data_IF_028490367437
#
_entry.id   IF_028490367437
#
_cell.length_a   1.000
_cell.length_b   1.000
_cell.length_c   1.000
_cell.angle_alpha   90.00
_cell.angle_beta   90.00
_cell.angle_gamma   90.00
#
_symmetry.space_group_name_H-M   'P 1'
#
loop_
_entity.id
_entity.type
_entity.pdbx_description
1 polymer ?
#
# COMPACT_ATOMS: atom_id res chain seq x y z
N UNK A 1 3.16 -11.93 12.90
CA UNK A 1 3.56 -10.67 13.37
C UNK A 1 4.88 -10.52 13.13
N UNK A 2 5.85 -11.63 13.59
CA UNK A 2 7.45 -11.70 13.61
C UNK A 2 7.78 -11.53 12.42
N UNK A 3 7.44 -12.21 11.75
CA UNK A 3 7.75 -12.11 10.24
C UNK A 3 8.19 -10.94 9.29
N UNK A 4 6.86 -10.37 9.61
CA UNK A 4 6.61 -8.91 8.82
C UNK A 4 7.83 -7.61 9.89
N UNK A 5 7.85 -8.04 11.25
CA UNK A 5 8.52 -7.22 11.81
C UNK A 5 10.45 -7.32 11.61
N UNK A 6 10.59 -8.59 10.75
CA UNK A 6 12.07 -9.17 11.27
C UNK A 6 12.25 -8.66 8.94
N UNK A 7 11.65 -8.68 8.75
CA UNK A 7 11.38 -8.60 6.87
C UNK A 7 11.23 -6.70 7.20
N UNK A 8 11.03 -6.03 7.63
CA UNK A 8 11.30 -4.51 7.90
C UNK A 8 12.64 -4.35 8.60
N UNK A 9 12.88 -5.46 9.90
CA UNK A 9 14.61 -5.02 10.48
C UNK A 9 15.52 -5.79 9.14
N UNK A 10 15.34 -6.40 8.49
CA UNK A 10 16.25 -7.04 7.63
C UNK A 10 16.48 -5.92 5.89
N UNK A 11 15.65 -4.98 6.29
CA UNK A 11 15.51 -4.38 4.76
C UNK A 11 15.73 -2.80 5.21
N UNK A 12 16.30 -2.70 7.03
CA UNK A 12 16.10 -1.03 7.38
C UNK A 12 17.00 -0.71 6.94
N UNK A 13 18.12 -0.36 6.34
CA UNK A 13 18.79 0.62 5.51
C UNK A 13 18.45 1.29 3.95
N UNK A 14 17.38 0.54 3.59
CA UNK A 14 16.92 1.07 2.56
C UNK A 14 15.85 1.36 2.75
N UNK A 15 14.80 1.38 4.00
CA UNK A 15 14.12 1.88 4.30
C UNK A 15 14.78 3.47 5.53
N UNK A 16 15.65 3.61 5.58
CA UNK A 16 16.67 4.96 6.47
C UNK A 16 16.39 5.72 5.70
N UNK A 17 16.73 4.75 4.38
CA UNK A 17 17.44 5.66 2.94
C UNK A 17 16.25 6.56 2.14
N UNK A 18 14.81 6.03 2.44
CA UNK A 18 13.93 6.33 1.67
C UNK A 18 13.72 7.89 1.65
N UNK A 19 13.77 9.14 0.28
CA UNK A 19 12.93 10.07 0.42
C UNK A 19 11.73 10.07 1.27
N UNK A 20 12.25 11.49 1.82
CA UNK A 20 10.61 12.09 2.79
C UNK A 20 10.17 13.10 2.17
N UNK A 21 8.20 12.62 2.55
CA UNK A 21 7.56 13.33 1.73
C UNK A 21 6.75 13.44 2.85
N UNK A 22 5.51 14.93 2.56
CA UNK A 22 4.39 14.69 3.59
C UNK A 22 3.17 13.64 2.35
N UNK A 23 2.93 12.74 3.62
CA UNK A 23 1.93 11.81 2.83
C UNK A 23 0.78 11.62 3.99
N UNK A 24 -0.25 11.13 3.21
CA UNK A 24 -1.86 11.28 3.98
C UNK A 24 -1.68 10.24 5.32
N UNK A 25 -1.18 8.98 4.66
CA UNK A 25 -1.52 7.93 5.68
C UNK A 25 -2.63 7.24 5.85
N UNK A 26 -3.44 7.87 5.36
CA UNK A 26 -4.83 7.22 4.90
C UNK A 26 -5.73 7.05 3.93
N UNK A 27 -5.25 7.26 2.66
CA UNK A 27 -5.59 7.29 1.29
C UNK A 27 -6.54 6.13 0.96
N UNK A 28 -7.80 6.23 1.05
CA UNK A 28 -9.17 5.14 0.61
C UNK A 28 -9.74 5.84 0.24
N UNK A 29 -10.68 4.97 -0.17
CA UNK A 29 -12.19 5.53 -0.67
C UNK A 29 -13.43 6.71 -0.06
N UNK A 30 -13.34 6.57 1.40
CA UNK A 30 -14.27 7.38 1.89
C UNK A 30 -13.47 9.17 2.24
N UNK A 31 -11.92 9.07 2.04
CA UNK A 31 -11.04 9.95 2.01
C UNK A 31 -11.19 10.64 1.03
N UNK A 32 -11.35 10.12 -0.40
CA UNK A 32 -11.38 10.98 -1.85
C UNK A 32 -12.81 11.08 -2.02
N UNK A 33 -12.42 12.10 -2.39
CA UNK A 33 -13.98 12.92 -2.93
C UNK A 33 -13.83 13.93 -5.00
N UNK A 34 -14.51 13.73 -5.40
CA UNK A 34 -14.53 14.33 -7.16
C UNK A 34 -14.66 15.46 -7.04
N UNK A 35 -14.19 16.65 -7.09
CA UNK A 35 -14.33 17.56 -7.60
C UNK A 35 -15.04 18.17 -8.72
N UNK A 36 -16.34 17.75 -9.16
CA UNK A 36 -17.19 18.03 -10.48
C UNK A 36 -16.68 20.02 -11.09
N UNK A 37 -15.76 19.44 -11.60
CA UNK A 37 -15.29 20.99 -13.03
C UNK A 37 -16.31 21.00 -13.90
N UNK A 38 -16.56 21.69 -14.55
CA UNK A 38 -17.84 22.50 -15.58
C UNK A 38 -17.84 21.29 -16.77
N UNK A 39 -18.75 20.77 -16.99
CA UNK A 39 -19.34 19.49 -17.86
C UNK A 39 -18.16 19.21 -19.02
N UNK A 40 -17.21 20.17 -19.21
CA UNK A 40 -16.39 20.35 -20.44
C UNK A 40 -15.11 19.43 -20.35
N UNK A 41 -14.82 19.48 -18.85
CA UNK A 41 -13.34 19.67 -18.16
C UNK A 41 -13.50 17.44 -18.51
N UNK A 42 -12.41 16.74 -19.53
CA UNK A 42 -12.05 15.52 -19.13
C UNK A 42 -11.21 15.25 -17.98
N UNK A 43 -11.19 16.27 -17.04
CA UNK A 43 -9.66 15.85 -15.69
C UNK A 43 -10.80 16.40 -14.54
N UNK A 44 -11.31 15.51 -13.97
CA UNK A 44 -12.08 15.23 -12.92
C UNK A 44 -10.89 15.37 -12.00
N UNK A 45 -11.24 16.78 -11.01
CA UNK A 45 -9.82 16.79 -9.83
C UNK A 45 -10.58 15.48 -8.72
N UNK A 46 -9.56 15.58 -8.05
CA UNK A 46 -9.79 14.80 -6.91
C UNK A 46 -9.08 15.56 -5.58
N UNK A 47 -9.70 15.17 -4.26
CA UNK A 47 -9.36 15.92 -3.32
C UNK A 47 -9.27 14.64 -2.38
N UNK A 48 -8.94 15.20 -1.25
CA UNK A 48 -8.34 14.52 0.06
C UNK A 48 -9.29 14.86 1.31
N UNK A 49 -9.67 14.04 2.42
CA UNK A 49 -9.76 14.88 3.09
C UNK A 49 -9.15 13.73 4.79
N UNK A 50 -9.44 14.15 5.91
CA UNK A 50 -8.75 13.26 6.57
C UNK A 50 -7.54 13.05 6.44
N UNK A 51 -6.68 14.23 6.70
CA UNK A 51 -5.58 13.83 7.08
C UNK A 51 -5.60 14.02 8.53
N UNK A 52 -5.54 12.95 9.45
CA UNK A 52 -5.08 13.06 11.06
C UNK A 52 -4.08 12.22 10.83
N UNK A 53 -3.88 11.30 10.03
CA UNK A 53 -2.93 10.21 10.18
C UNK A 53 -1.49 11.01 9.24
N UNK A 54 -1.91 12.11 8.55
CA UNK A 54 -0.82 12.65 8.37
C UNK A 54 1.08 12.78 8.54
N UNK A 55 1.87 12.43 8.26
CA UNK A 55 3.11 12.56 9.01
C UNK A 55 4.43 12.87 7.62
N UNK A 56 5.26 12.88 7.93
CA UNK A 56 6.57 12.62 6.78
C UNK A 56 6.77 11.34 6.79
N UNK A 57 6.86 11.04 6.10
CA UNK A 57 7.48 9.74 5.60
C UNK A 57 7.59 9.43 3.93
N UNK A 58 7.84 8.09 4.11
CA UNK A 58 8.41 7.33 2.55
C UNK A 58 6.90 7.17 1.75
N UNK A 59 6.96 7.80 0.86
CA UNK A 59 5.77 8.07 -0.09
C UNK A 59 5.33 6.56 -1.12
N UNK A 60 6.25 6.30 -1.28
CA UNK A 60 5.89 4.56 -1.65
C UNK A 60 5.04 3.84 -0.72
N UNK A 61 4.90 3.98 0.92
CA UNK A 61 3.99 3.45 2.18
C UNK A 61 2.58 3.95 1.34
N UNK A 62 2.75 5.18 1.02
CA UNK A 62 1.50 6.33 0.54
C UNK A 62 0.72 5.17 -0.56
N UNK A 63 1.64 5.18 -1.56
CA UNK A 63 0.97 4.65 -3.01
C UNK A 63 0.49 3.32 -3.10
N UNK A 64 1.85 2.25 -1.89
CA UNK A 64 1.09 0.51 -1.69
C UNK A 64 0.01 0.86 -1.11
N UNK A 65 -0.49 1.71 -0.03
CA UNK A 65 -1.78 2.01 0.46
C UNK A 65 -2.95 2.15 -0.32
N UNK A 66 -2.42 3.39 -1.17
CA UNK A 66 -3.64 3.85 -1.92
C UNK A 66 -4.09 3.16 -3.33
N UNK A 67 -2.99 2.02 -3.68
CA UNK A 67 -3.35 1.41 -4.33
C UNK A 67 -4.08 -0.24 -4.01
N UNK A 68 -3.86 -0.68 -3.05
CA UNK A 68 -4.56 -1.60 -1.84
C UNK A 68 -5.85 -1.09 -1.49
N UNK A 69 -5.94 0.14 -0.92
CA UNK A 69 -7.11 0.49 -0.58
C UNK A 69 -8.11 1.04 -1.32
N UNK A 70 -7.73 1.30 -2.77
CA UNK A 70 -8.89 2.28 -3.78
C UNK A 70 -9.26 0.95 -4.70
N UNK A 71 -8.44 -0.15 -4.71
CA UNK A 71 -8.35 -0.79 -5.93
C UNK A 71 -8.63 -2.30 -5.44
N UNK A 72 -8.14 -3.10 -4.09
CA UNK A 72 -8.73 -4.21 -3.94
C UNK A 72 -10.11 -4.54 -2.84
N UNK A 73 -10.46 -5.24 -2.81
CA UNK A 73 -11.49 -6.09 -1.64
C UNK A 73 -10.37 -6.41 -0.84
N UNK A 74 -11.12 -7.28 0.58
CA UNK A 74 -10.34 -8.02 1.18
C UNK A 74 -9.67 -9.18 0.73
N UNK A 75 -10.21 -9.79 -0.28
CA UNK A 75 -9.33 -11.04 -0.77
C UNK A 75 -9.20 -11.03 -2.07
N UNK A 76 -10.12 -9.91 -2.36
CA UNK A 76 -9.45 -9.66 -4.18
C UNK A 76 -9.03 -8.67 -4.44
N UNK A 77 -7.88 -8.99 -5.69
CA UNK A 77 -7.60 -8.13 -6.55
C UNK A 77 -8.33 -7.52 -7.36
N UNK A 78 -8.16 -6.22 -7.71
CA UNK A 78 -9.22 -5.75 -8.16
C UNK A 78 -8.23 -5.04 -9.52
N UNK A 79 -9.22 -5.31 -10.75
CA UNK A 79 -8.37 -5.13 -12.34
C UNK A 79 -7.30 -4.58 -12.00
N UNK A 80 -6.19 -5.27 -12.62
CA UNK A 80 -4.41 -4.37 -12.89
C UNK A 80 -4.51 -3.19 -13.06
N UNK A 81 -5.21 -2.77 -14.17
CA UNK A 81 -5.33 -1.62 -15.11
C UNK A 81 -5.64 -0.26 -13.45
N UNK A 82 -6.67 -0.87 -12.74
CA UNK A 82 -6.52 0.43 -11.44
C UNK A 82 -5.53 0.66 -10.86
N UNK A 83 -5.00 -0.28 -10.50
CA UNK A 83 -3.55 -0.53 -9.31
C UNK A 83 -2.27 0.60 -10.29
N UNK A 84 -2.27 0.13 -11.70
CA UNK A 84 -1.57 1.27 -12.70
C UNK A 84 -2.29 2.15 -13.16
N UNK A 85 -3.18 2.81 -12.75
CA UNK A 85 -3.55 3.94 -12.72
C UNK A 85 -3.06 4.67 -11.09
N UNK A 86 -3.58 4.52 -10.45
CA UNK A 86 -2.91 5.07 -9.50
C UNK A 86 -1.48 5.17 -9.50
N UNK A 87 -0.47 4.24 -9.81
CA UNK A 87 0.83 5.07 -10.24
C UNK A 87 1.66 5.52 -11.25
N UNK A 88 0.83 5.62 -12.13
CA UNK A 88 0.44 5.83 -13.89
C UNK A 88 0.01 7.52 -13.30
N UNK A 89 -0.80 8.10 -12.47
CA UNK A 89 -1.18 9.18 -12.00
C UNK A 89 -0.09 10.05 -11.20
N UNK A 90 0.46 9.67 -10.49
CA UNK A 90 1.60 9.96 -9.57
C UNK A 90 2.45 10.33 -10.32
N UNK A 91 3.53 9.20 -11.50
CA UNK A 91 4.11 9.54 -12.15
C UNK A 91 3.80 10.98 -13.34
N UNK A 92 2.59 11.64 -13.54
CA UNK A 92 1.97 12.25 -14.47
C UNK A 92 2.42 13.72 -13.64
N UNK A 93 1.91 13.80 -12.08
CA UNK A 93 1.89 14.45 -11.14
C UNK A 93 3.30 14.94 -10.60
N UNK A 94 4.04 14.42 -10.19
CA UNK A 94 5.43 14.11 -9.64
C UNK A 94 6.31 13.98 -11.01
N UNK A 95 6.41 13.80 -12.20
CA UNK A 95 7.43 13.54 -12.91
C UNK A 95 8.76 12.21 -12.78
N UNK A 96 7.89 11.39 -11.98
CA UNK A 96 8.39 9.57 -11.82
C UNK A 96 7.52 9.18 -10.95
N UNK A 97 8.01 7.69 -10.45
CA UNK A 97 7.80 7.28 -8.78
C UNK A 97 9.11 7.76 -8.32
N UNK A 98 8.75 7.26 -6.76
CA UNK A 98 9.67 7.53 -5.90
C UNK A 98 11.06 7.16 -6.34
N UNK A 99 12.03 7.53 -6.05
CA UNK A 99 13.11 7.13 -5.94
C UNK A 99 13.49 5.46 -5.11
N UNK A 100 13.84 4.73 -5.40
CA UNK A 100 13.81 3.15 -5.18
C UNK A 100 12.71 2.69 -5.04
N UNK A 101 11.69 2.88 -5.31
CA UNK A 101 10.23 2.32 -5.57
C UNK A 101 10.10 1.23 -5.22
N UNK A 102 10.76 0.27 -6.41
CA UNK A 102 10.53 -1.08 -7.25
C UNK A 102 11.38 -1.60 -5.60
N UNK A 103 12.26 -1.35 -5.16
CA UNK A 103 12.81 -2.29 -4.37
C UNK A 103 11.84 -2.04 -2.61
N UNK A 104 11.92 -0.82 -2.43
CA UNK A 104 10.82 -0.66 -1.40
C UNK A 104 9.17 -1.18 -1.18
N UNK A 105 8.19 -1.18 -2.87
CA UNK A 105 7.34 -1.81 -2.73
C UNK A 105 6.93 -3.38 -2.20
N UNK A 106 7.43 -3.92 -2.30
CA UNK A 106 7.16 -5.78 -1.57
C UNK A 106 7.24 -5.48 -0.27
N UNK A 107 8.41 -4.46 0.38
CA UNK A 107 8.29 -4.16 1.82
C UNK A 107 7.15 -3.36 2.60
N UNK A 108 6.84 -2.69 1.43
CA UNK A 108 5.23 -1.99 1.98
C UNK A 108 4.24 -2.89 2.06
N UNK A 109 4.11 -3.86 0.79
CA UNK A 109 3.12 -5.04 0.74
C UNK A 109 3.12 -5.80 1.77
N UNK A 110 3.81 -6.56 2.58
CA UNK A 110 4.39 -7.16 3.34
C UNK A 110 3.79 -6.88 4.88
N UNK A 111 3.95 -5.13 5.23
CA UNK A 111 3.63 -4.44 6.01
C UNK A 111 1.67 -4.15 6.25
N UNK A 112 1.70 -4.13 4.98
CA UNK A 112 0.42 -3.67 4.78
C UNK A 112 -0.67 -4.76 5.64
N UNK A 113 -0.18 -6.10 5.49
CA UNK A 113 -0.81 -7.16 6.41
C UNK A 113 -1.54 -6.83 7.62
N UNK A 114 -0.21 -6.48 8.02
CA UNK A 114 -0.83 -6.17 9.66
C UNK A 114 -2.17 -4.93 9.55
N UNK A 115 -2.23 -4.11 8.74
CA UNK A 115 -3.29 -3.22 8.69
C UNK A 115 -4.51 -3.65 8.57
N UNK A 116 -4.01 -4.73 7.61
CA UNK A 116 -5.78 -5.79 6.82
C UNK A 116 -6.11 -7.01 8.45
N UNK A 117 -4.87 -7.55 9.53
CA UNK A 117 -5.37 -8.37 10.37
C UNK A 117 -5.66 -7.46 11.31
N UNK A 118 -6.30 -6.31 12.00
CA UNK A 118 -6.50 -5.45 13.34
C UNK A 118 -7.86 -5.50 12.54
N UNK A 119 -8.49 -5.94 11.91
CA UNK A 119 -9.95 -5.99 11.06
C UNK A 119 -10.60 -7.13 10.55
N UNK A 120 -9.79 -8.12 11.33
CA UNK A 120 -10.34 -9.45 10.80
C UNK A 120 -12.00 -9.88 11.18
N UNK A 121 -12.45 -9.18 12.53
CA UNK A 121 -13.82 -9.50 13.16
C UNK A 121 -15.00 -8.82 11.94
N UNK A 122 -14.57 -7.67 12.40
CA UNK A 122 -15.53 -7.16 10.99
C UNK A 122 -15.72 -7.13 9.84
N UNK A 123 -14.80 -8.13 8.75
CA UNK A 123 -14.14 -8.61 7.68
C UNK A 123 -14.89 -9.87 7.86
N UNK A 124 -15.22 -10.42 8.54
CA UNK A 124 -15.50 -11.44 9.54
C UNK A 124 -17.22 -11.81 9.16
N UNK A 125 -17.93 -10.75 9.58
CA UNK A 125 -19.03 -10.21 9.81
C UNK A 125 -19.61 -9.49 8.04
N UNK A 126 -18.80 -8.72 7.52
CA UNK A 126 -18.98 -8.12 6.62
C UNK A 126 -19.15 -9.46 5.35
N UNK A 127 -18.30 -10.42 5.47
CA UNK A 127 -18.18 -11.49 4.26
C UNK A 127 -18.88 -12.64 4.79
N UNK A 128 -19.62 -12.73 6.20
CA UNK A 128 -20.38 -14.01 6.50
C UNK A 128 -19.55 -14.98 6.57
N UNK A 129 -18.04 -15.04 7.29
CA UNK A 129 -16.88 -16.19 7.00
C UNK A 129 -16.64 -16.19 8.21
N UNK A 130 -15.79 -17.68 8.66
CA UNK A 130 -15.27 -17.66 9.89
C UNK A 130 -14.15 -16.71 10.07
N UNK A 131 -13.90 -16.09 11.11
CA UNK A 131 -12.67 -15.38 10.91
C UNK A 131 -11.50 -16.56 11.09
N UNK A 132 -11.06 -17.87 11.86
CA UNK A 132 -10.51 -18.79 11.50
C UNK A 132 -10.11 -18.86 9.76
N UNK A 133 -11.20 -18.87 8.41
CA UNK A 133 -10.46 -18.86 6.98
C UNK A 133 -10.18 -17.64 6.62
N UNK A 134 -10.19 -16.24 7.40
CA UNK A 134 -9.79 -15.45 6.75
C UNK A 134 -8.52 -15.47 7.57
N UNK A 135 -7.78 -16.01 8.72
CA UNK A 135 -6.92 -15.87 9.00
C UNK A 135 -6.10 -16.98 8.44
N UNK A 136 -6.15 -17.82 7.88
CA UNK A 136 -5.62 -18.73 6.85
C UNK A 136 -4.89 -17.81 5.44
N UNK A 137 -5.99 -17.27 5.06
CA UNK A 137 -5.90 -16.37 3.90
C UNK A 137 -5.07 -15.30 3.99
N UNK A 138 -5.07 -14.95 5.14
CA UNK A 138 -3.92 -13.77 5.58
C UNK A 138 -2.56 -14.15 5.46
N UNK A 139 -2.58 -15.40 6.09
CA UNK A 139 -0.82 -15.49 6.08
C UNK A 139 -0.44 -16.63 4.70
N UNK A 140 -1.33 -17.16 4.06
CA UNK A 140 -0.93 -17.54 2.92
C UNK A 140 -0.91 -16.62 2.13
N UNK A 141 -1.23 -14.96 2.08
CA UNK A 141 -0.86 -14.37 1.55
C UNK A 141 0.29 -13.16 2.07
N UNK A 142 0.54 -13.17 3.13
CA UNK A 142 1.57 -13.00 4.00
C UNK A 142 2.96 -13.90 3.27
N UNK A 143 2.63 -15.20 3.52
CA UNK A 143 4.05 -15.98 3.01
C UNK A 143 4.51 -15.87 1.36
N UNK A 144 3.46 -15.25 0.00
CA UNK A 144 3.71 -15.07 -1.31
C UNK A 144 3.78 -13.75 -1.18
N UNK A 145 3.68 -12.81 -0.18
CA UNK A 145 4.49 -11.41 -0.11
C UNK A 145 5.63 -11.23 0.55
N UNK A 146 6.03 -12.37 1.58
CA UNK A 146 7.53 -12.38 2.38
C UNK A 146 8.25 -12.98 1.15
N UNK A 147 7.87 -13.88 0.09
CA UNK A 147 8.51 -14.22 -0.60
C UNK A 147 9.13 -13.51 -2.45
N UNK A 148 8.33 -12.50 -2.59
CA UNK A 148 8.11 -11.28 -3.23
C UNK A 148 9.49 -10.19 -2.84
N UNK A 149 9.86 -10.22 -1.71
CA UNK A 149 11.06 -9.20 -0.88
C UNK A 149 12.28 -9.52 -1.60
N UNK A 150 13.14 -8.59 -2.34
CA UNK A 150 14.10 -9.21 -2.68
C UNK A 150 15.03 -9.53 -1.24
N UNK A 151 15.81 -10.35 -1.41
CA UNK A 151 16.89 -10.90 -0.75
C UNK A 151 17.59 -9.94 -1.07
N UNK A 152 18.13 -8.86 -0.30
CA UNK A 152 18.88 -8.12 -0.28
C UNK A 152 20.34 -8.72 -0.26
N UNK A 153 20.98 -9.03 -0.95
CA UNK A 153 22.65 -9.50 -1.15
C UNK A 153 23.08 -9.67 -0.30
N UNK A 154 23.84 -10.97 0.69
CA UNK A 154 24.87 -10.69 1.14
C UNK A 154 25.77 -11.01 0.82
N UNK A 155 25.78 -10.25 -0.58
CA UNK A 155 26.67 -10.96 -1.54
C UNK A 155 28.08 -9.06 -1.17
N UNK A 156 28.15 -8.62 -0.93
CA UNK A 156 29.14 -7.17 -0.72
C UNK A 156 29.63 -6.76 0.38
N UNK A 157 30.17 -7.38 0.93
CA UNK A 157 30.97 -7.71 1.79
C UNK A 157 32.20 -8.78 1.52
N UNK A 158 33.29 -8.26 0.57
CA UNK A 158 34.33 -9.35 0.86
C UNK A 158 34.98 -8.29 0.16
#
# INVERSE_FOLDING_TARGET
>A
FDAVVDCVRTNRTLLDEAPAALVHGDIAKPNGFVIDGDDRSTNAEIGLIDWELAHVGDPVRDLVRARDQLCNGFDTEGPSRLGDAVYEGYRERAGGLPEGFEARRPIYRVVRILGRSGFLDQWATYLDEPVADLVNRLDAELDTRLEAVPSEGLNDRA
#
